data_IF_691016297838
#
_entry.id   IF_691016297838
#
_cell.length_a   1.000
_cell.length_b   1.000
_cell.length_c   1.000
_cell.angle_alpha   90.00
_cell.angle_beta   90.00
_cell.angle_gamma   90.00
#
_symmetry.space_group_name_H-M   'P 1'
#
loop_
_entity.id
_entity.type
_entity.pdbx_description
1 polymer ?
#
# COMPACT_ATOMS: atom_id res chain seq x y z
N UNK A 1 -5.15 12.51 -1.63
CA UNK A 1 -4.29 11.92 -0.63
C UNK A 1 -3.93 10.28 -1.15
N UNK A 2 -3.23 9.63 -0.88
CA UNK A 2 -2.47 8.09 -1.57
C UNK A 2 -3.81 7.57 -1.50
N UNK A 3 -4.23 6.89 -0.25
CA UNK A 3 -5.65 6.60 0.03
C UNK A 3 -6.96 6.56 -0.72
N UNK A 4 -7.03 8.22 -0.99
CA UNK A 4 -8.57 8.56 -1.76
C UNK A 4 -8.32 8.26 -2.76
N UNK A 5 -6.84 8.24 -3.82
CA UNK A 5 -6.89 7.66 -4.77
C UNK A 5 -7.14 5.97 -4.83
N UNK A 6 -6.97 4.74 -3.94
CA UNK A 6 -7.43 3.66 -3.42
C UNK A 6 -8.76 3.52 -3.89
N UNK A 7 -9.38 4.38 -2.89
CA UNK A 7 -10.68 4.48 -2.62
C UNK A 7 -11.73 4.76 -3.93
N UNK A 8 -10.62 5.75 -5.04
CA UNK A 8 -11.56 5.88 -6.16
C UNK A 8 -11.72 5.02 -7.04
N UNK A 9 -10.44 4.60 -7.22
CA UNK A 9 -9.90 3.44 -8.00
C UNK A 9 -11.02 2.31 -7.77
N UNK A 10 -10.77 1.58 -6.75
CA UNK A 10 -11.91 0.57 -6.35
C UNK A 10 -13.38 0.99 -6.39
N UNK A 11 -13.65 2.17 -6.05
CA UNK A 11 -14.99 2.22 -6.79
C UNK A 11 -15.28 2.02 -7.59
N UNK A 12 -14.41 3.08 -9.04
CA UNK A 12 -14.71 2.61 -10.40
C UNK A 12 -14.01 1.58 -10.70
N UNK A 13 -13.31 0.33 -9.89
CA UNK A 13 -13.53 -1.02 -10.74
C UNK A 13 -14.94 -2.06 -9.98
N UNK A 14 -15.59 -1.09 -8.77
CA UNK A 14 -16.71 -1.56 -8.62
C UNK A 14 -18.08 -1.35 -9.65
N UNK A 15 -18.20 -0.34 -10.19
CA UNK A 15 -18.93 0.44 -10.91
C UNK A 15 -18.73 -0.28 -12.62
N UNK A 16 -17.17 -0.61 -12.87
CA UNK A 16 -17.11 -1.11 -14.23
C UNK A 16 -17.20 -2.56 -13.76
N UNK A 17 -17.98 -3.12 -13.19
CA UNK A 17 -17.86 -4.81 -12.51
C UNK A 17 -17.01 -5.60 -13.21
N UNK A 18 -15.73 -5.08 -12.65
CA UNK A 18 -14.37 -6.13 -12.81
C UNK A 18 -14.19 -7.05 -12.31
N UNK A 19 -13.68 -7.96 -12.40
CA UNK A 19 -13.30 -9.18 -12.18
C UNK A 19 -12.98 -9.46 -10.81
N UNK A 20 -13.75 -9.48 -9.59
CA UNK A 20 -12.37 -9.58 -8.33
C UNK A 20 -11.72 -9.75 -7.75
N UNK A 21 -11.13 -10.75 -9.14
CA UNK A 21 -9.65 -11.71 -8.92
C UNK A 21 -8.71 -11.03 -9.75
N UNK A 22 -8.92 -10.19 -10.81
CA UNK A 22 -8.64 -9.23 -10.77
C UNK A 22 -8.37 -8.09 -10.06
N UNK A 23 -9.07 -7.47 -9.73
CA UNK A 23 -9.15 -6.38 -8.81
C UNK A 23 -7.84 -7.10 -7.81
N UNK A 24 -8.52 -7.53 -6.97
CA UNK A 24 -7.15 -8.26 -5.96
C UNK A 24 -5.73 -8.28 -6.83
N UNK A 25 -5.58 -8.90 -8.14
CA UNK A 25 -4.63 -8.61 -8.15
C UNK A 25 -3.78 -7.72 -8.71
N UNK A 26 -4.51 -6.91 -9.54
CA UNK A 26 -3.92 -5.28 -9.55
C UNK A 26 -3.48 -4.54 -8.47
N UNK A 27 -4.44 -4.57 -7.42
CA UNK A 27 -4.03 -3.73 -5.74
C UNK A 27 -2.86 -4.53 -5.59
N UNK A 28 -2.84 -5.99 -6.02
CA UNK A 28 -1.30 -6.91 -4.95
C UNK A 28 -0.51 -5.91 -5.35
N UNK A 29 -0.64 -6.34 -7.26
CA UNK A 29 1.12 -5.55 -7.82
C UNK A 29 1.09 -4.29 -7.46
N UNK A 30 -0.31 -3.28 -7.04
CA UNK A 30 0.21 -1.69 -6.70
C UNK A 30 0.69 -1.92 -5.09
N UNK A 31 0.50 -2.59 -4.63
CA UNK A 31 0.63 -2.84 -3.03
C UNK A 31 2.54 -3.35 -3.18
N UNK A 32 2.67 -3.64 -3.87
CA UNK A 32 4.13 -4.64 -4.33
C UNK A 32 5.22 -3.07 -4.70
N UNK A 33 4.30 -2.87 -5.95
CA UNK A 33 5.36 -1.60 -6.31
C UNK A 33 5.30 -0.67 -5.10
N UNK A 34 3.86 -0.01 -4.23
CA UNK A 34 4.44 0.73 -3.39
C UNK A 34 5.45 0.39 -2.69
N UNK A 35 5.80 -0.93 -1.90
CA UNK A 35 6.28 -1.38 -0.69
C UNK A 35 8.02 -1.21 -1.38
N UNK A 36 7.87 -1.91 -2.91
CA UNK A 36 9.39 -1.55 -3.49
C UNK A 36 9.61 0.03 -3.41
N UNK A 37 8.90 0.92 -3.98
CA UNK A 37 9.60 2.44 -4.05
C UNK A 37 10.01 3.22 -2.76
N UNK A 38 8.89 2.69 -1.75
CA UNK A 38 9.35 2.86 0.11
C UNK A 38 10.31 2.50 0.38
N UNK A 39 10.64 1.09 -0.09
CA UNK A 39 12.13 0.40 0.38
C UNK A 39 13.36 1.07 -0.54
N UNK A 40 13.28 1.35 -1.67
CA UNK A 40 14.35 2.06 -2.45
C UNK A 40 14.64 3.56 -1.98
N UNK A 41 13.61 4.11 -1.55
CA UNK A 41 13.79 5.85 -1.23
C UNK A 41 14.24 5.66 0.15
N UNK A 42 13.65 4.62 1.16
CA UNK A 42 14.80 4.42 2.24
C UNK A 42 15.81 4.29 2.20
N UNK A 43 16.26 3.29 1.44
CA UNK A 43 18.07 2.35 1.26
C UNK A 43 18.76 3.31 0.16
N UNK A 44 18.38 4.40 0.05
CA UNK A 44 19.34 5.23 -1.29
C UNK A 44 19.90 6.12 -0.20
N UNK A 45 21.18 5.55 -1.22
CA UNK A 45 22.57 6.28 -0.85
C UNK A 45 22.06 7.91 -0.15
N UNK A 46 22.85 8.42 0.66
CA UNK A 46 22.59 9.67 1.47
C UNK A 46 20.78 9.91 1.88
N UNK A 47 20.10 8.83 2.21
CA UNK A 47 18.62 9.12 2.26
C UNK A 47 18.72 9.57 3.81
N UNK A 48 18.04 10.48 4.09
CA UNK A 48 17.73 10.89 5.83
C UNK A 48 16.39 10.82 6.37
N UNK A 49 15.66 9.39 5.45
CA UNK A 49 14.21 9.14 5.56
C UNK A 49 14.64 7.93 6.74
N UNK A 50 15.93 6.99 6.72
CA UNK A 50 16.05 6.22 7.82
C UNK A 50 16.59 6.96 8.76
N UNK A 51 15.12 7.49 9.50
CA UNK A 51 15.14 7.60 11.13
C UNK A 51 13.98 7.51 11.84
N UNK A 52 14.04 7.01 13.41
CA UNK A 52 12.88 6.75 14.13
C UNK A 52 11.48 7.70 13.59
N UNK A 53 12.14 9.08 13.72
CA UNK A 53 10.80 9.71 13.47
C UNK A 53 10.36 9.64 11.81
N UNK A 54 11.15 9.28 10.70
CA UNK A 54 10.28 8.83 9.64
C UNK A 54 9.81 7.76 9.50
N UNK A 55 10.38 6.56 10.30
CA UNK A 55 9.76 5.21 10.39
C UNK A 55 8.30 5.18 11.24
N UNK A 56 8.17 6.28 12.30
CA UNK A 56 6.84 6.13 13.00
C UNK A 56 5.61 6.68 12.14
N UNK A 57 6.17 7.70 11.03
CA UNK A 57 5.13 8.58 10.39
C UNK A 57 5.09 7.78 9.44
N UNK A 58 5.81 6.48 8.58
CA UNK A 58 5.47 6.03 7.63
C UNK A 58 4.50 4.93 7.97
N UNK A 59 4.80 4.42 9.73
CA UNK A 59 3.86 3.46 10.34
C UNK A 59 2.71 3.92 10.47
N UNK A 60 2.13 4.81 10.55
CA UNK A 60 1.52 5.51 11.17
C UNK A 60 0.22 5.82 9.63
N UNK A 61 1.07 6.49 8.68
CA UNK A 61 0.32 6.32 7.31
C UNK A 61 -0.17 4.79 6.44
N UNK A 62 0.97 4.27 7.06
CA UNK A 62 0.78 2.20 6.48
C UNK A 62 -0.55 2.49 6.88
N UNK A 63 -0.73 2.43 7.97
CA UNK A 63 -1.93 1.66 8.87
C UNK A 63 -3.35 2.41 8.46
N UNK A 64 -3.31 3.36 7.89
CA UNK A 64 -4.54 3.59 6.67
C UNK A 64 -5.20 3.11 5.83
N UNK A 65 -3.86 2.78 4.87
CA UNK A 65 -3.77 1.50 3.55
C UNK A 65 -4.11 0.44 4.30
N UNK A 66 -3.99 0.22 5.09
CA UNK A 66 -3.59 -1.62 5.70
C UNK A 66 -5.46 -1.75 6.26
N UNK A 67 -6.25 -1.00 7.15
CA UNK A 67 -7.24 -0.88 7.58
C UNK A 67 -8.38 -0.58 6.30
N UNK A 68 -8.35 0.49 5.54
CA UNK A 68 -8.99 0.61 4.52
C UNK A 68 -8.49 -0.72 3.63
N UNK A 69 -7.96 -1.64 3.10
CA UNK A 69 -7.65 -3.01 2.06
C UNK A 69 -8.16 -3.96 2.81
N UNK A 70 -8.48 -3.96 4.12
CA UNK A 70 -9.24 -4.68 4.90
C UNK A 70 -10.80 -4.83 5.49
N UNK A 71 -10.91 -3.89 4.99
CA UNK A 71 -12.62 -3.48 4.52
C UNK A 71 -12.90 -3.74 3.18
N UNK A 72 -11.79 -3.81 2.41
CA UNK A 72 -12.11 -4.19 1.34
C UNK A 72 -11.94 -5.50 0.25
N UNK A 73 -11.48 -6.40 1.69
CA UNK A 73 -11.25 -7.85 1.28
C UNK A 73 -9.54 -8.14 0.23
N UNK A 74 -8.47 -7.15 1.12
CA UNK A 74 -7.06 -6.56 0.63
C UNK A 74 -6.29 -7.39 1.32
N UNK A 75 -6.60 -7.72 2.31
CA UNK A 75 -5.75 -7.58 4.07
C UNK A 75 -4.49 -8.51 3.50
N UNK A 76 -4.74 -9.38 2.75
CA UNK A 76 -3.62 -10.37 2.58
C UNK A 76 -2.50 -10.22 1.65
N UNK A 77 -3.02 -9.33 0.39
CA UNK A 77 -1.98 -8.61 -0.60
C UNK A 77 -1.20 -7.76 0.40
N UNK A 78 -1.80 -6.68 1.34
CA UNK A 78 -1.28 -6.26 1.95
C UNK A 78 -0.15 -6.32 2.92
N UNK A 79 -0.39 -7.74 3.45
CA UNK A 79 0.13 -7.80 4.48
C UNK A 79 1.71 -8.68 4.06
N UNK A 80 1.38 -9.13 2.86
CA UNK A 80 2.19 -9.98 1.94
C UNK A 80 3.56 -9.00 1.15
N UNK A 81 3.12 -7.88 0.81
CA UNK A 81 3.99 -6.67 0.03
C UNK A 81 4.36 -5.66 0.74
N UNK A 82 3.49 -5.01 2.05
CA UNK A 82 3.87 -4.01 2.78
C UNK A 82 4.88 -4.40 4.48
N UNK A 83 4.19 -5.46 4.54
CA UNK A 83 4.68 -6.16 6.02
C UNK A 83 6.27 -6.44 5.82
N UNK A 84 6.96 -6.07 4.35
CA UNK A 84 8.69 -6.13 4.69
C UNK A 84 8.90 -4.29 4.64
N UNK A 85 8.33 -3.49 4.83
CA UNK A 85 8.75 -1.91 4.69
C UNK A 85 8.37 -1.90 6.56
N UNK A 86 7.49 -2.73 7.23
CA UNK A 86 7.14 -2.46 8.38
C UNK A 86 7.66 -3.11 9.48
N UNK A 87 8.33 -4.00 8.99
CA UNK A 87 9.37 -4.94 9.49
C UNK A 87 11.01 -3.98 9.83
#
# INVERSE_FOLDING_TARGET
>A
GVLNNLIKTMSLLRRCRVNPALSIQLFSQLFHFMGAWILNRLTAPKSTLCSNYWGKTLRQRLRHVEAWAERQGLELAVDCHLSRVIQ
#
